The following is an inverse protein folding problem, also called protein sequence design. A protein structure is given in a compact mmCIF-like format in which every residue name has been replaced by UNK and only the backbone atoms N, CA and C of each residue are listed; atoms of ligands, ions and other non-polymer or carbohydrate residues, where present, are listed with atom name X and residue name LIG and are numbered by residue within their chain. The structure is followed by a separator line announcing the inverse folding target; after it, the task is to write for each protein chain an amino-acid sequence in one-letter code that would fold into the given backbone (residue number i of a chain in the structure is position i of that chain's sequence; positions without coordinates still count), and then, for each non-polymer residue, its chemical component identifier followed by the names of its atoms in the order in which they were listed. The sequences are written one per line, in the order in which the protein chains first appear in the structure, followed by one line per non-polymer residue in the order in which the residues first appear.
data_IF_610087388431
#
_entry.id   IF_610087388431
#
_cell.length_a   1.000
_cell.length_b   1.000
_cell.length_c   1.000
_cell.angle_alpha   90.00
_cell.angle_beta   90.00
_cell.angle_gamma   90.00
#
_symmetry.space_group_name_H-M   'P 1'
#
loop_
_entity.id
_entity.type
_entity.pdbx_description
1 polymer ?
#
# COMPACT_ATOMS: atom_id res chain seq x y z
N UNK A 1 0.91 -8.74 -2.63
CA UNK A 1 0.75 -7.40 -2.89
C UNK A 1 1.85 -7.72 -4.11
N UNK A 2 3.09 -8.36 -3.64
CA UNK A 2 4.11 -8.62 -4.90
C UNK A 2 3.23 -8.70 -6.32
N UNK A 3 2.71 -9.82 -6.25
CA UNK A 3 2.28 -10.48 -7.46
C UNK A 3 1.52 -9.40 -8.29
N UNK A 4 0.47 -8.83 -7.75
CA UNK A 4 -0.45 -8.41 -7.92
C UNK A 4 0.49 -6.80 -8.64
N UNK A 5 1.61 -6.22 -7.69
CA UNK A 5 2.21 -5.28 -8.66
C UNK A 5 2.86 -5.56 -9.63
N UNK A 6 3.58 -6.80 -10.12
CA UNK A 6 4.19 -7.53 -10.69
C UNK A 6 3.01 -7.82 -12.12
N UNK A 7 1.62 -7.88 -11.89
CA UNK A 7 1.13 -7.86 -13.08
C UNK A 7 0.50 -6.51 -13.78
N UNK A 8 0.16 -5.33 -12.47
CA UNK A 8 0.28 -4.29 -12.69
C UNK A 8 1.44 -3.65 -13.92
N UNK A 9 2.59 -4.15 -13.19
CA UNK A 9 3.96 -3.82 -14.18
C UNK A 9 3.98 -4.55 -15.63
N UNK A 10 3.41 -5.42 -15.76
CA UNK A 10 3.33 -6.29 -16.88
C UNK A 10 2.10 -5.08 -17.80
N UNK A 11 1.79 -4.85 -17.29
CA UNK A 11 0.41 -4.63 -18.71
C UNK A 11 0.84 -2.67 -18.53
N UNK A 12 1.36 -2.28 -17.72
CA UNK A 12 1.91 -0.84 -17.78
C UNK A 12 2.57 -0.35 -18.63
N UNK A 13 2.11 0.75 -19.74
CA UNK A 13 3.40 1.11 -20.93
C UNK A 13 4.62 1.88 -20.71
N UNK A 14 5.60 1.54 -21.39
CA UNK A 14 7.07 2.25 -20.65
C UNK A 14 6.90 3.80 -20.52
N UNK A 15 7.38 3.92 -19.26
CA UNK A 15 7.32 5.00 -18.44
C UNK A 15 5.94 5.42 -17.93
N UNK A 16 5.08 4.06 -17.83
CA UNK A 16 3.68 4.38 -17.40
C UNK A 16 3.67 4.87 -15.54
N UNK A 17 2.56 5.17 -15.43
CA UNK A 17 2.88 5.30 -14.12
C UNK A 17 1.58 4.95 -13.40
N UNK A 18 1.53 4.45 -12.08
CA UNK A 18 0.64 3.91 -11.32
C UNK A 18 0.23 4.96 -9.72
N UNK A 19 -0.96 4.94 -9.73
CA UNK A 19 -1.53 5.62 -8.56
C UNK A 19 -2.34 4.53 -7.47
N UNK A 20 -1.84 4.49 -6.36
CA UNK A 20 -2.33 3.39 -5.49
C UNK A 20 -2.43 4.03 -3.90
N UNK A 21 -3.74 3.63 -3.43
CA UNK A 21 -4.23 3.15 -1.78
C UNK A 21 -4.01 1.88 -1.45
N UNK A 22 -3.22 1.92 0.04
CA UNK A 22 -2.98 1.32 0.52
C UNK A 22 -3.30 1.59 2.31
N UNK A 23 -3.67 0.57 2.99
CA UNK A 23 -4.11 0.79 4.51
C UNK A 23 -3.15 1.18 5.13
N UNK A 24 -3.00 1.83 5.96
CA UNK A 24 -1.93 2.10 7.27
C UNK A 24 -1.82 0.86 8.26
N UNK A 25 -0.90 0.69 8.63
CA UNK A 25 -0.45 0.02 9.58
C UNK A 25 -0.85 0.77 11.37
N UNK A 26 -1.08 2.16 11.05
CA UNK A 26 -1.16 3.11 11.74
C UNK A 26 -3.05 3.17 12.23
N UNK A 27 -3.99 2.62 11.33
CA UNK A 27 -5.24 2.60 11.42
C UNK A 27 -6.00 1.78 12.74
N UNK A 28 -7.05 2.17 13.04
CA UNK A 28 -7.41 1.77 14.61
C UNK A 28 -7.48 0.31 13.88
N UNK A 29 -7.98 -0.55 12.90
CA UNK A 29 -8.56 -1.85 12.68
C UNK A 29 -7.39 -2.84 12.56
N UNK A 30 -5.75 -1.96 12.50
CA UNK A 30 -4.69 -2.99 12.83
C UNK A 30 -3.90 -2.79 13.91
N UNK A 31 -3.97 -1.66 14.30
CA UNK A 31 -3.29 -1.31 15.37
C UNK A 31 -4.16 -1.51 16.70
N UNK A 32 -5.45 -1.59 17.04
CA UNK A 32 -6.21 -1.32 18.11
C UNK A 32 -7.28 -2.08 18.20
N UNK A 33 -8.25 -2.61 17.90
CA UNK A 33 -9.38 -3.22 17.21
C UNK A 33 -8.96 -4.49 17.83
N UNK A 34 -7.55 -5.10 17.48
CA UNK A 34 -7.63 -7.13 17.93
C UNK A 34 -8.06 -7.55 17.33
N UNK A 35 -8.59 -8.13 15.54
CA UNK A 35 -8.55 -8.28 15.43
C UNK A 35 -7.52 -9.72 15.13
N UNK A 36 -7.75 -10.69 14.43
CA UNK A 36 -6.89 -12.00 14.04
C UNK A 36 -5.80 -11.75 13.46
N UNK A 37 -4.68 -11.74 13.42
CA UNK A 37 -3.19 -11.82 12.46
C UNK A 37 -3.50 -13.12 11.77
N UNK A 38 -3.50 -13.00 10.37
CA UNK A 38 -2.90 -14.15 9.44
C UNK A 38 -1.39 -14.03 8.91
N UNK A 39 -0.98 -12.64 9.14
CA UNK A 39 0.78 -13.01 8.80
C UNK A 39 0.65 -11.55 9.42
N UNK A 40 2.14 -10.75 8.70
CA UNK A 40 2.76 -9.62 9.32
C UNK A 40 1.71 -8.61 8.69
N UNK A 41 1.33 -8.49 7.83
CA UNK A 41 0.57 -7.02 7.16
C UNK A 41 -0.75 -7.59 6.71
N UNK A 42 -1.32 -8.69 7.40
CA UNK A 42 -2.57 -8.86 6.95
C UNK A 42 -3.72 -9.32 8.25
N UNK A 43 -4.90 -8.64 8.58
CA UNK A 43 -6.11 -9.16 9.47
C UNK A 43 -7.10 -9.68 8.75
N UNK A 44 -7.98 -10.27 9.42
CA UNK A 44 -9.37 -10.41 9.41
C UNK A 44 -9.99 -10.15 10.13
N UNK A 45 -11.28 -9.29 9.95
CA UNK A 45 -12.41 -8.72 10.27
C UNK A 45 -13.39 -9.90 10.88
N UNK A 46 -13.73 -9.82 11.99
CA UNK A 46 -14.59 -10.55 12.76
C UNK A 46 -15.72 -10.25 13.46
N UNK A 47 -16.16 -8.58 13.16
CA UNK A 47 -17.40 -8.25 13.62
C UNK A 47 -18.22 -8.66 12.29
N UNK A 48 -20.05 -8.59 12.38
CA UNK A 48 -20.77 -8.95 11.80
C UNK A 48 -20.83 -8.05 10.94
N UNK A 49 -21.07 -8.16 9.58
CA UNK A 49 -21.05 -7.45 8.64
C UNK A 49 -20.44 -7.86 6.90
N UNK A 50 -20.33 -7.05 6.18
CA UNK A 50 -20.16 -7.07 5.12
C UNK A 50 -18.84 -7.67 4.80
N UNK A 51 -17.88 -7.17 5.93
CA UNK A 51 -16.53 -7.23 5.88
C UNK A 51 -15.98 -8.24 6.90
N UNK A 52 -16.76 -8.99 7.46
CA UNK A 52 -16.73 -10.26 8.15
C UNK A 52 -15.80 -11.51 7.08
N UNK A 53 -14.62 -12.01 7.76
CA UNK A 53 -14.23 -13.10 6.95
C UNK A 53 -12.99 -12.36 6.02
N UNK A 54 -13.65 -11.25 5.71
CA UNK A 54 -12.34 -11.28 4.48
C UNK A 54 -11.25 -10.37 5.21
N UNK A 55 -9.98 -11.25 4.41
CA UNK A 55 -8.68 -10.41 4.76
C UNK A 55 -8.58 -9.44 4.59
N UNK A 56 -8.03 -8.04 5.09
CA UNK A 56 -7.38 -6.78 4.76
C UNK A 56 -5.67 -6.77 4.78
N UNK A 57 -5.08 -6.18 4.05
CA UNK A 57 -3.83 -6.17 3.92
C UNK A 57 -3.18 -4.76 4.46
N UNK A 58 -2.45 -4.60 5.29
CA UNK A 58 -1.98 -2.77 5.33
C UNK A 58 -0.48 -2.90 5.53
N UNK A 59 0.02 -1.90 5.37
CA UNK A 59 1.67 -1.47 4.92
C UNK A 59 2.02 -0.31 6.31
N UNK A 60 3.54 -0.41 6.42
CA UNK A 60 4.28 0.47 6.90
C UNK A 60 4.70 1.46 5.87
N UNK A 61 5.10 2.24 5.83
CA UNK A 61 6.18 3.56 5.05
C UNK A 61 7.37 2.65 4.38
N UNK A 62 7.89 1.48 5.03
CA UNK A 62 9.15 1.09 5.05
C UNK A 62 8.58 -0.30 4.10
N UNK A 63 7.80 -1.12 4.05
CA UNK A 63 6.83 -1.79 3.62
C UNK A 63 6.69 -1.54 1.69
N UNK A 64 5.86 0.10 2.04
CA UNK A 64 5.66 0.66 0.59
C UNK A 64 7.29 0.62 0.07
N UNK A 65 8.13 1.34 0.35
CA UNK A 65 9.23 1.52 0.00
C UNK A 65 9.91 0.04 -0.73
N UNK A 66 9.96 -1.00 0.27
CA UNK A 66 10.28 -1.86 -0.72
C UNK A 66 9.01 -3.14 -1.63
N UNK A 67 8.15 -3.08 -1.90
CA UNK A 67 7.11 -3.06 -2.54
C UNK A 67 7.25 -2.60 -3.54
N UNK A 68 7.92 -1.29 -3.67
CA UNK A 68 7.80 -0.53 -4.78
C UNK A 68 9.34 -0.33 -5.46
N UNK A 69 10.14 -0.94 -5.17
CA UNK A 69 11.12 -0.94 -5.38
C UNK A 69 12.07 -0.58 -6.97
N UNK A 70 10.77 -1.74 -7.90
CA UNK A 70 11.31 -1.29 -9.33
C UNK A 70 10.43 0.06 -9.86
N UNK A 71 10.30 1.03 -9.04
CA UNK A 71 9.36 2.32 -9.33
C UNK A 71 10.16 3.09 -8.84
N UNK A 72 10.42 4.45 -9.60
CA UNK A 72 10.54 5.62 -9.20
C UNK A 72 9.60 6.30 -8.58
N UNK A 73 9.68 6.51 -6.88
CA UNK A 73 8.27 6.75 -5.91
C UNK A 73 8.49 8.38 -6.84
N UNK A 74 7.45 9.17 -7.04
CA UNK A 74 7.26 10.33 -6.90
C UNK A 74 6.64 10.95 -5.64
N UNK A 75 5.58 10.49 -5.02
CA UNK A 75 5.48 10.83 -4.05
C UNK A 75 4.42 9.87 -3.12
N UNK A 76 4.75 9.87 -1.88
CA UNK A 76 3.24 8.83 -0.93
C UNK A 76 3.10 10.18 -0.06
N UNK A 77 1.76 10.10 0.20
CA UNK A 77 0.88 11.01 1.19
C UNK A 77 0.81 9.53 2.56
N UNK A 78 0.57 10.34 3.98
CA UNK A 78 0.02 9.26 4.66
C UNK A 78 -0.73 10.08 5.09
N UNK A 79 -2.29 9.70 4.86
CA UNK A 79 -3.64 11.14 5.37
C UNK A 79 -4.38 10.41 6.25
N UNK A 80 -4.67 10.82 7.44
CA UNK A 80 -5.62 10.13 8.47
C UNK A 80 -6.82 11.02 8.30
N UNK A 81 -8.03 10.32 7.70
CA UNK A 81 -9.39 10.26 7.59
C UNK A 81 -9.92 10.62 8.83
N UNK A 82 -9.33 11.21 9.69
CA UNK A 82 -10.04 11.38 11.09
C UNK A 82 -11.21 12.23 11.44
N UNK A 83 -12.29 12.73 10.72
CA UNK A 83 -13.64 12.94 11.02
C UNK A 83 -14.13 12.88 10.23
N UNK A 84 -15.25 11.79 9.69
CA UNK A 84 -16.50 11.97 8.75
C UNK A 84 -17.76 11.11 9.38
N UNK A 85 -18.55 11.32 8.24
CA UNK A 85 -19.56 10.74 9.22
C UNK A 85 -20.44 11.67 10.52
N UNK A 86 -19.74 12.58 10.89
CA UNK A 86 -20.26 13.42 12.15
C UNK A 86 -19.60 12.60 13.41
N UNK A 87 -18.31 11.71 12.94
CA UNK A 87 -17.48 11.58 14.19
C UNK A 87 -16.21 11.26 14.21
N UNK A 88 -14.71 10.99 15.26
CA UNK A 88 -14.02 11.23 15.27
C UNK A 88 -13.85 9.74 14.81
N UNK A 89 -12.63 9.37 13.93
CA UNK A 89 -12.18 7.86 12.96
C UNK A 89 -10.92 8.40 13.19
N UNK A 90 -10.23 7.00 13.03
CA UNK A 90 -8.68 6.60 13.07
C UNK A 90 -8.56 5.33 11.58
N UNK A 91 -8.56 6.40 10.74
CA UNK A 91 -8.83 5.94 9.18
C UNK A 91 -7.47 6.15 8.27
N UNK A 92 -6.46 5.45 8.53
CA UNK A 92 -5.31 6.03 7.69
C UNK A 92 -4.45 5.23 6.61
N UNK A 93 -4.60 5.81 5.85
CA UNK A 93 -4.04 5.58 4.44
C UNK A 93 -2.57 5.64 3.91
N UNK A 94 -2.37 5.37 3.06
CA UNK A 94 -1.09 5.56 1.70
C UNK A 94 -1.67 5.82 0.86
N UNK A 95 -1.00 6.79 -0.18
CA UNK A 95 -2.07 7.35 -1.43
C UNK A 95 -0.24 7.32 -1.78
N UNK A 96 0.28 6.11 -3.11
CA UNK A 96 1.11 6.68 -3.56
C UNK A 96 1.34 6.53 -5.00
N UNK A 97 2.36 7.64 -6.02
CA UNK A 97 2.02 8.13 -6.93
C UNK A 97 3.88 7.48 -7.65
N UNK A 98 4.09 6.79 -8.20
CA UNK A 98 5.05 6.14 -8.69
C UNK A 98 5.50 5.43 -10.45
N UNK A 99 5.90 5.67 -11.13
CA UNK A 99 6.63 5.61 -12.41
C UNK A 99 7.38 4.31 -12.63
N UNK A 100 6.60 3.70 -13.34
CA UNK A 100 7.58 1.74 -13.63
C UNK A 100 8.96 2.36 -14.13
N UNK A 101 9.66 1.80 -13.45
CA UNK A 101 11.49 1.81 -13.95
C UNK A 101 11.56 0.69 -15.21
N UNK A 102 11.78 1.36 -16.33
CA UNK A 102 11.96 0.25 -17.16
C UNK A 102 13.12 -0.74 -16.68
N UNK A 103 13.35 -1.84 -17.62
CA UNK A 103 15.11 -2.56 -17.37
C UNK A 103 15.78 -2.01 -18.07
N UNK A 104 15.53 -1.07 -18.80
CA UNK A 104 16.76 -0.24 -19.52
C UNK A 104 17.35 1.12 -18.53
N UNK A 105 16.23 1.51 -17.80
CA UNK A 105 16.74 2.28 -16.85
C UNK A 105 17.29 2.02 -15.50
N UNK A 106 17.04 1.01 -14.99
CA UNK A 106 18.11 -0.05 -13.81
C UNK A 106 19.26 0.12 -14.96
N UNK A 107 19.75 0.07 -15.65
CA UNK A 107 21.29 -0.03 -16.31
C UNK A 107 21.86 0.86 -15.92
N UNK A 108 21.28 2.64 -15.35
CA UNK A 108 22.24 3.21 -15.35
C UNK A 108 22.27 3.58 -13.70
N UNK A 109 20.78 3.39 -13.14
CA UNK A 109 21.25 3.55 -11.76
C UNK A 109 22.71 2.64 -10.74
N UNK A 110 23.06 1.61 -11.74
CA UNK A 110 23.90 0.42 -11.33
C UNK A 110 24.90 1.17 -11.39
N UNK A 111 25.45 2.05 -12.58
CA UNK A 111 26.53 2.49 -12.86
C UNK A 111 26.89 3.82 -12.33
N UNK A 112 26.26 4.26 -11.23
CA UNK A 112 26.40 5.39 -10.41
C UNK A 112 26.63 5.11 -9.36
N UNK A 113 26.61 3.89 -8.70
CA UNK A 113 26.78 3.96 -7.05
C UNK A 113 28.07 3.07 -7.16
#
# INVERSE_FOLDING_TARGET
MHKILSEISRILKPKGEIFLTLCSKETWSFKDAGYPKIDVNTIIKTEEGPEKGIPHFYVTLQDILMLFIDFKIDRIRHTDDCYFEGNEQNSKHYFILAKYLNAADNKLVSDSM
#
